data_IF_534917158518
#
_entry.id   IF_534917158518
#
_cell.length_a   1.000
_cell.length_b   1.000
_cell.length_c   1.000
_cell.angle_alpha   90.00
_cell.angle_beta   90.00
_cell.angle_gamma   90.00
#
_symmetry.space_group_name_H-M   'P 1'
#
loop_
_entity.id
_entity.type
_entity.pdbx_description
1 polymer ?
#
# COMPACT_ATOMS: atom_id res chain seq x y z
N UNK A 1 -7.35 -3.25 -12.65
CA UNK A 1 -6.86 -2.97 -11.81
C UNK A 1 -5.95 -2.94 -10.73
N UNK A 2 -5.06 -3.44 -11.43
CA UNK A 2 -3.10 -3.26 -11.02
C UNK A 2 -2.69 -2.66 -11.80
N UNK A 3 -2.26 -1.85 -12.08
CA UNK A 3 -1.36 -1.30 -13.48
C UNK A 3 0.14 -0.87 -12.97
N UNK A 4 0.61 -1.52 -11.38
CA UNK A 4 1.83 -1.43 -10.85
C UNK A 4 2.14 -0.04 -11.33
N UNK A 5 1.88 1.38 -11.38
CA UNK A 5 2.58 2.47 -11.53
C UNK A 5 2.28 3.39 -10.10
N UNK A 6 3.53 3.21 -9.64
CA UNK A 6 3.27 3.79 -8.51
C UNK A 6 3.43 5.45 -8.40
N UNK A 7 3.92 5.67 -10.07
CA UNK A 7 4.09 7.22 -10.39
C UNK A 7 2.34 7.84 -10.35
N UNK A 8 1.56 6.98 -10.93
CA UNK A 8 -0.21 7.57 -11.13
C UNK A 8 -0.56 7.27 -9.95
N UNK A 9 -0.20 6.12 -8.95
CA UNK A 9 -0.85 6.26 -7.70
C UNK A 9 -0.47 7.39 -6.72
N UNK A 10 0.76 8.18 -6.67
CA UNK A 10 1.14 9.30 -5.88
C UNK A 10 0.02 10.84 -6.66
N UNK A 11 0.12 9.99 -7.69
CA UNK A 11 -0.66 11.68 -8.33
C UNK A 11 -2.25 11.14 -8.02
N UNK A 12 -3.23 10.26 -7.79
CA UNK A 12 -3.97 9.94 -7.48
C UNK A 12 -4.47 10.19 -5.88
N UNK A 13 -3.05 10.06 -5.18
CA UNK A 13 -3.39 10.60 -3.54
C UNK A 13 -3.10 11.80 -3.51
N UNK A 14 -2.51 13.06 -4.48
CA UNK A 14 -2.74 14.40 -4.33
C UNK A 14 -3.74 14.91 -4.97
N UNK A 15 -4.38 14.29 -6.24
CA UNK A 15 -5.93 14.47 -6.60
C UNK A 15 -7.15 14.16 -5.56
N UNK A 16 -7.04 13.06 -4.76
CA UNK A 16 -8.03 13.20 -3.79
C UNK A 16 -7.86 13.05 -2.55
N UNK A 17 -6.73 13.72 -2.38
CA UNK A 17 -6.40 14.34 -0.64
C UNK A 17 -7.20 15.09 -0.77
N UNK A 18 -8.05 15.55 0.51
CA UNK A 18 -9.09 16.49 0.82
C UNK A 18 -8.81 17.91 1.21
N UNK A 19 -7.05 18.11 1.39
CA UNK A 19 -6.38 19.21 1.20
C UNK A 19 -4.82 18.47 0.82
N UNK A 20 -3.59 19.24 0.80
CA UNK A 20 -2.54 18.92 0.15
C UNK A 20 -1.56 20.29 0.56
N UNK A 21 -1.14 20.18 1.34
CA UNK A 21 0.13 21.18 1.14
C UNK A 21 1.34 21.35 0.80
N UNK A 22 1.26 19.99 -0.59
CA UNK A 22 2.50 19.51 -0.91
C UNK A 22 2.84 20.59 -1.75
N UNK A 23 4.26 21.24 -1.46
CA UNK A 23 5.53 21.66 -1.94
C UNK A 23 6.05 21.25 -3.40
N UNK A 24 6.07 20.13 -3.32
CA UNK A 24 6.75 19.26 -4.76
C UNK A 24 6.25 18.12 -5.02
N UNK A 25 4.81 17.91 -5.32
CA UNK A 25 4.17 17.23 -5.97
C UNK A 25 4.50 16.01 -6.98
N UNK A 26 5.84 16.29 -7.52
CA UNK A 26 6.58 15.56 -8.57
C UNK A 26 7.48 14.95 -7.63
N UNK A 27 8.21 15.49 -6.93
CA UNK A 27 9.00 14.49 -5.92
C UNK A 27 8.04 13.36 -4.64
N UNK A 28 6.93 13.40 -4.91
CA UNK A 28 5.78 12.83 -4.08
C UNK A 28 5.80 11.95 -5.00
N UNK A 29 5.43 12.03 -6.03
CA UNK A 29 4.89 11.40 -7.11
C UNK A 29 6.09 10.19 -7.22
N UNK A 30 7.51 10.76 -7.52
CA UNK A 30 8.60 9.51 -7.91
C UNK A 30 8.71 9.14 -6.56
N UNK A 31 8.66 9.14 -5.50
CA UNK A 31 8.94 9.14 -4.08
C UNK A 31 8.12 7.04 -4.21
N UNK A 32 6.57 7.56 -4.25
CA UNK A 32 5.74 6.87 -4.94
C UNK A 32 6.04 5.56 -6.05
N UNK A 33 6.68 6.36 -7.12
CA UNK A 33 7.31 5.23 -8.13
C UNK A 33 8.13 4.16 -7.54
N UNK A 34 9.31 4.73 -6.92
CA UNK A 34 10.57 4.59 -6.06
C UNK A 34 9.67 3.55 -5.38
N UNK A 35 8.76 3.68 -4.14
CA UNK A 35 8.33 2.88 -3.35
C UNK A 35 7.82 1.77 -3.99
N UNK A 36 6.81 1.53 -4.81
CA UNK A 36 6.26 0.55 -5.96
C UNK A 36 7.57 -0.54 -6.78
N UNK A 37 7.93 0.03 -7.04
CA UNK A 37 9.48 0.00 -7.97
C UNK A 37 10.19 -0.92 -6.72
N UNK A 38 10.28 -0.73 -5.98
CA UNK A 38 10.55 -1.13 -4.67
C UNK A 38 10.28 -2.45 -4.38
N UNK A 39 8.87 -2.46 -4.33
CA UNK A 39 7.96 -3.39 -3.91
C UNK A 39 7.39 -4.66 -4.83
N UNK A 40 7.95 -4.41 -6.11
CA UNK A 40 7.43 -4.76 -7.60
C UNK A 40 8.89 -4.98 -8.08
N UNK A 41 9.79 -4.53 -7.87
CA UNK A 41 11.06 -5.22 -8.85
C UNK A 41 11.46 -6.02 -8.04
N UNK A 42 11.49 -6.25 -6.80
CA UNK A 42 12.12 -7.62 -5.46
C UNK A 42 10.61 -8.75 -6.54
N UNK A 43 11.78 -9.41 -7.51
CA UNK A 43 10.78 -10.48 -8.23
C UNK A 43 11.62 -11.80 -8.00
N UNK A 44 11.99 -11.77 -6.87
CA UNK A 44 13.05 -12.60 -6.30
C UNK A 44 12.60 -13.00 -5.13
N UNK A 45 11.97 -12.15 -3.71
CA UNK A 45 11.48 -12.78 -2.90
C UNK A 45 10.59 -11.95 -2.12
N UNK A 46 9.55 -12.50 -2.90
CA UNK A 46 7.86 -12.15 -1.80
C UNK A 46 8.51 -12.54 -0.20
N UNK A 47 9.17 -13.50 -0.26
CA UNK A 47 9.20 -13.89 1.81
C UNK A 47 9.91 -12.20 2.69
N UNK A 48 10.34 -11.41 1.69
CA UNK A 48 10.85 -10.08 2.40
C UNK A 48 10.01 -9.38 2.05
N UNK A 49 8.90 -8.92 1.72
CA UNK A 49 8.22 -7.71 1.60
C UNK A 49 7.05 -8.04 2.32
N UNK A 50 7.31 -6.63 3.46
CA UNK A 50 6.01 -6.36 4.45
C UNK A 50 5.04 -5.62 4.01
N UNK A 51 3.95 -6.01 4.12
CA UNK A 51 2.90 -5.37 3.34
C UNK A 51 2.82 -3.54 4.38
N UNK A 52 3.10 -3.96 5.83
CA UNK A 52 3.17 -2.87 6.37
C UNK A 52 4.80 -1.97 6.58
N UNK A 53 5.61 -2.34 6.03
CA UNK A 53 6.72 -1.64 5.80
C UNK A 53 6.18 -0.85 5.03
N UNK A 54 5.56 -1.37 3.34
CA UNK A 54 5.11 -0.57 2.65
C UNK A 54 4.20 0.59 2.81
N UNK A 55 3.52 0.15 3.58
CA UNK A 55 2.32 1.19 4.28
C UNK A 55 3.15 2.36 5.09
N UNK A 56 4.12 1.64 5.93
CA UNK A 56 5.38 2.77 6.82
C UNK A 56 4.97 3.72 5.55
N UNK A 57 6.07 3.08 4.80
CA UNK A 57 7.14 4.12 3.76
C UNK A 57 5.88 4.79 3.13
N UNK A 58 5.12 4.61 2.46
CA UNK A 58 3.97 5.16 1.89
C UNK A 58 3.61 6.44 3.24
N UNK A 59 3.11 6.28 4.09
CA UNK A 59 2.64 7.16 4.97
C UNK A 59 3.79 8.64 5.43
N UNK A 60 4.84 7.58 5.23
CA UNK A 60 6.66 9.15 5.57
C UNK A 60 6.55 9.29 4.61
N UNK A 61 5.87 9.08 3.17
CA UNK A 61 6.22 9.99 2.21
C UNK A 61 5.35 11.31 2.22
N UNK A 62 3.83 10.64 2.73
CA UNK A 62 2.61 11.38 2.34
C UNK A 62 2.82 12.65 4.07
N UNK A 63 3.68 12.47 4.59
CA UNK A 63 3.97 13.09 5.64
C UNK A 63 4.91 14.48 5.50
N UNK A 64 6.04 13.76 4.77
CA UNK A 64 6.80 14.26 4.21
C UNK A 64 6.80 15.54 3.44
N UNK A 65 5.85 15.07 2.34
CA UNK A 65 5.27 16.00 1.49
C UNK A 65 3.80 16.95 1.91
N UNK A 66 3.32 16.54 3.08
CA UNK A 66 2.32 17.33 3.71
C UNK A 66 0.65 16.91 2.59
N UNK A 67 0.87 15.68 2.25
CA UNK A 67 -0.15 15.37 1.55
C UNK A 67 -1.17 14.31 2.73
N UNK A 68 -2.45 14.88 2.91
CA UNK A 68 -3.31 14.60 3.65
C UNK A 68 -4.00 12.98 3.85
N UNK A 69 -3.77 12.08 4.07
CA UNK A 69 -4.95 11.11 4.07
C UNK A 69 -6.15 10.66 4.92
N UNK A 70 -7.07 10.17 3.98
CA UNK A 70 -8.16 10.21 4.67
C UNK A 70 -8.33 9.34 5.93
N UNK A 71 -8.82 10.11 7.14
CA UNK A 71 -8.47 9.43 8.54
C UNK A 71 -9.12 7.74 8.60
N UNK A 72 -10.45 7.38 7.69
CA UNK A 72 -10.45 5.79 7.70
C UNK A 72 -10.01 4.93 6.91
N UNK A 73 -8.97 5.58 5.79
CA UNK A 73 -8.53 5.33 5.08
C UNK A 73 -7.25 4.38 5.70
N UNK A 74 -6.12 5.85 6.22
CA UNK A 74 -5.39 5.63 7.19
C UNK A 74 -5.17 4.33 8.34
N UNK A 75 -6.87 4.74 9.11
CA UNK A 75 -7.02 4.12 10.62
C UNK A 75 -6.84 2.17 9.61
N UNK A 76 -7.35 1.55 8.64
CA UNK A 76 -7.32 0.21 8.11
C UNK A 76 -5.97 0.51 7.84
N UNK A 77 -5.08 1.03 7.33
CA UNK A 77 -3.47 0.80 7.24
C UNK A 77 -3.18 0.54 8.46
N UNK A 78 -3.25 1.02 9.50
CA UNK A 78 -2.68 1.09 10.50
C UNK A 78 -2.86 -0.20 11.26
N UNK A 79 -4.41 -0.73 11.01
CA UNK A 79 -4.96 -2.33 11.45
C UNK A 79 -4.22 -2.87 10.51
N UNK A 80 -3.83 -2.96 9.66
CA UNK A 80 -2.80 -3.85 8.67
C UNK A 80 -1.69 -3.70 9.28
N UNK A 81 -1.02 -2.90 9.40
CA UNK A 81 0.14 -2.97 9.93
C UNK A 81 0.65 -3.48 11.71
N UNK A 82 -0.05 -3.12 12.29
CA UNK A 82 -0.11 -3.79 13.41
C UNK A 82 -0.61 -5.50 13.44
N UNK A 83 -1.41 -5.64 12.89
CA UNK A 83 -2.43 -7.33 12.55
C UNK A 83 -0.76 -7.90 12.37
N UNK A 84 0.17 -7.47 11.17
CA UNK A 84 1.16 -7.84 10.40
C UNK A 84 2.25 -7.88 11.82
N UNK A 85 2.41 -6.75 12.11
CA UNK A 85 3.48 -6.84 13.16
C UNK A 85 3.18 -7.88 14.59
N UNK A 86 1.86 -8.18 14.77
CA UNK A 86 1.34 -8.95 15.98
C UNK A 86 1.68 -10.70 15.20
N UNK A 87 1.42 -10.97 13.82
CA UNK A 87 1.38 -12.28 13.22
C UNK A 87 2.70 -12.30 13.29
N UNK A 88 3.52 -11.31 12.44
CA UNK A 88 5.01 -11.72 13.02
C UNK A 88 5.74 -12.37 14.11
N UNK A 89 5.45 -11.84 15.26
CA UNK A 89 5.44 -12.32 16.39
C UNK A 89 5.30 -13.73 16.58
N UNK A 90 4.21 -13.82 16.12
CA UNK A 90 3.50 -15.95 16.45
C UNK A 90 4.25 -16.41 15.45
N UNK A 91 4.56 -15.85 13.93
CA UNK A 91 4.78 -17.10 12.99
C UNK A 91 5.56 -15.91 12.17
N UNK A 92 7.01 -16.48 11.95
CA UNK A 92 7.95 -14.90 11.68
C UNK A 92 8.25 -15.53 10.00
N UNK A 93 7.60 -16.14 9.38
CA UNK A 93 7.00 -16.71 8.06
C UNK A 93 6.19 -16.28 7.34
N UNK A 94 5.24 -15.43 8.33
CA UNK A 94 3.88 -14.55 7.63
C UNK A 94 4.01 -13.74 6.65
N UNK A 95 3.55 -14.11 5.45
CA UNK A 95 2.98 -13.23 4.67
C UNK A 95 1.99 -13.06 4.52
N UNK A 96 1.21 -11.75 5.07
CA UNK A 96 -0.47 -11.24 5.13
C UNK A 96 -0.87 -11.05 3.70
N UNK A 97 0.28 -10.81 2.54
CA UNK A 97 -0.26 -10.29 1.37
C UNK A 97 -1.18 -11.70 0.68
N UNK A 98 0.22 -13.03 0.87
CA UNK A 98 -0.25 -14.35 0.42
C UNK A 98 -1.47 -14.99 1.21
N UNK A 99 -1.43 -14.45 2.17
CA UNK A 99 -2.92 -15.16 2.90
C UNK A 99 -3.90 -14.19 3.06
N UNK A 100 -4.07 -13.03 2.28
CA UNK A 100 -5.41 -12.42 1.74
C UNK A 100 -5.47 -12.73 0.18
N UNK A 101 -4.78 -13.21 -0.28
CA UNK A 101 -5.11 -13.80 -1.54
C UNK A 101 -6.46 -14.52 -2.15
N UNK A 102 -7.15 -15.22 -1.35
CA UNK A 102 -8.29 -16.18 -1.53
C UNK A 102 -9.29 -15.43 -1.28
N UNK A 103 -8.75 -14.27 0.02
CA UNK A 103 -10.22 -13.49 0.29
C UNK A 103 -10.38 -12.34 -0.80
N UNK A 104 -9.76 -11.91 -1.40
CA UNK A 104 -9.63 -10.86 -2.07
C UNK A 104 -9.75 -11.51 -3.74
N UNK A 105 -9.32 -12.68 -3.78
CA UNK A 105 -9.80 -13.60 -5.51
C UNK A 105 -11.24 -13.81 -5.28
N UNK A 106 -11.78 -14.37 -3.88
CA UNK A 106 -13.04 -15.06 -3.84
C UNK A 106 -14.19 -14.12 -4.44
N UNK A 107 -14.13 -12.71 -3.92
CA UNK A 107 -14.51 -11.27 -4.61
C UNK A 107 -14.45 -11.21 -6.04
N UNK A 108 -13.86 -11.59 -6.65
CA UNK A 108 -13.46 -11.54 -8.25
C UNK A 108 -14.30 -12.54 -8.75
N UNK A 109 -14.24 -13.70 -8.21
CA UNK A 109 -14.69 -14.94 -8.79
C UNK A 109 -16.41 -14.62 -8.66
N UNK A 110 -16.64 -14.42 -7.60
CA UNK A 110 -18.30 -14.30 -7.32
C UNK A 110 -18.73 -12.93 -8.49
N UNK A 111 -18.25 -11.90 -8.21
CA UNK A 111 -18.81 -10.64 -9.46
C UNK A 111 -18.25 -11.29 -11.06
N UNK A 112 -17.68 -12.64 -11.16
CA UNK A 112 -17.45 -13.09 -12.41
C UNK A 112 -18.75 -13.78 -12.34
N UNK A 113 -19.02 -14.57 -11.71
CA UNK A 113 -20.03 -15.27 -11.75
C UNK A 113 -21.59 -15.29 -11.96
N UNK A 114 -21.73 -13.81 -11.40
CA UNK A 114 -22.89 -13.17 -11.56
C UNK A 114 -23.86 -13.53 -10.42
N UNK A 115 -23.07 -13.63 -9.04
CA UNK A 115 -23.75 -13.45 -7.69
C UNK A 115 -23.79 -12.39 -7.18
#
# INVERSE_FOLDING_TARGET
IVKGDGREAGRLMLDNARDHRCQDPEAFCEGMRGLVDEALGSKLRLESISAGEVLRKAFSLACTHRVKIESNFASICIAIMVLEGVGRRLDPTLDILNAAIPVLAARTLRYKAGL
#
